data_IF_717475891381
#
_entry.id   IF_717475891381
#
_cell.length_a   1.000
_cell.length_b   1.000
_cell.length_c   1.000
_cell.angle_alpha   90.00
_cell.angle_beta   90.00
_cell.angle_gamma   90.00
#
_symmetry.space_group_name_H-M   'P 1'
#
loop_
_entity.id
_entity.type
_entity.pdbx_description
1 polymer ?
#
# COMPACT_ATOMS: atom_id res chain seq x y z
N UNK A 1 -3.83 24.80 -7.55
CA UNK A 1 -2.54 24.04 -6.08
C UNK A 1 -2.76 22.71 -7.42
N UNK A 2 -1.37 22.43 -7.14
CA UNK A 2 -0.94 21.00 -7.41
C UNK A 2 -2.06 20.15 -7.03
N UNK A 3 -2.91 18.79 -7.31
CA UNK A 3 -3.86 18.02 -6.70
C UNK A 3 -2.77 17.04 -6.73
N UNK A 4 -2.83 16.75 -5.54
CA UNK A 4 -2.23 15.92 -4.84
C UNK A 4 -2.82 14.48 -3.74
N UNK A 5 -2.44 13.32 -4.16
CA UNK A 5 -3.38 12.05 -3.31
C UNK A 5 -2.66 11.50 -2.32
N UNK A 6 -2.42 11.43 -1.31
CA UNK A 6 -2.21 11.12 0.15
C UNK A 6 -2.38 9.75 0.16
N UNK A 7 -1.74 8.73 -0.21
CA UNK A 7 -1.96 6.92 -0.12
C UNK A 7 -1.90 6.17 0.88
N UNK A 8 -2.38 6.02 1.37
CA UNK A 8 -1.99 5.47 3.30
C UNK A 8 -2.20 3.61 2.77
N UNK A 9 -1.29 3.17 2.58
CA UNK A 9 -1.10 1.59 2.73
C UNK A 9 -0.61 0.66 3.53
N UNK A 10 -1.08 -0.75 3.68
CA UNK A 10 -0.11 -1.86 4.23
C UNK A 10 0.56 -2.73 3.02
N UNK A 11 1.25 -2.69 2.85
CA UNK A 11 2.07 -4.11 2.10
C UNK A 11 1.82 -5.22 1.92
N UNK A 12 1.20 -5.40 2.52
CA UNK A 12 0.09 -6.62 2.76
C UNK A 12 -1.00 -6.87 2.44
N UNK A 13 -1.82 -5.74 2.13
CA UNK A 13 -3.36 -5.92 1.72
C UNK A 13 -3.04 -5.84 0.09
N UNK A 14 -4.38 -6.82 0.59
CA UNK A 14 -4.70 -7.60 -1.12
C UNK A 14 -5.78 -6.51 -1.68
N UNK A 15 -6.08 -5.26 -0.63
CA UNK A 15 -7.18 -4.45 -1.82
C UNK A 15 -6.12 -3.32 -1.79
N UNK A 16 -5.37 -3.24 -1.59
CA UNK A 16 -4.30 -2.13 -1.76
C UNK A 16 -4.02 -2.66 -3.18
N UNK A 17 -3.39 -3.88 -3.13
CA UNK A 17 -3.09 -4.49 -4.58
C UNK A 17 -4.07 -4.55 -5.52
N UNK A 18 -5.38 -5.01 -5.48
CA UNK A 18 -6.29 -4.73 -6.66
C UNK A 18 -6.48 -3.29 -6.65
N UNK A 19 -6.50 -2.43 -5.57
CA UNK A 19 -6.67 -0.77 -6.31
C UNK A 19 -5.51 0.14 -6.94
N UNK A 20 -4.07 -1.10 -6.87
CA UNK A 20 -2.48 -0.61 -7.25
C UNK A 20 -2.90 0.30 -8.85
N UNK A 21 -2.48 -0.24 -9.78
CA UNK A 21 -2.92 -0.13 -10.89
C UNK A 21 -3.60 1.14 -11.51
N UNK A 22 -5.53 1.02 -10.93
CA UNK A 22 -6.32 1.84 -11.19
C UNK A 22 -6.23 3.30 -10.66
N UNK A 23 -5.19 3.49 -9.20
CA UNK A 23 -5.28 4.64 -8.56
C UNK A 23 -3.59 5.21 -9.15
N UNK A 24 -2.84 4.58 -10.19
CA UNK A 24 -2.07 5.51 -11.14
C UNK A 24 -2.55 6.02 -12.06
N UNK A 25 -3.40 4.96 -13.11
CA UNK A 25 -4.52 5.16 -14.00
C UNK A 25 -5.02 6.61 -14.00
N UNK A 26 -5.77 7.02 -12.52
CA UNK A 26 -6.57 8.11 -12.70
C UNK A 26 -5.35 9.04 -12.01
N UNK A 27 -4.54 8.88 -10.71
CA UNK A 27 -3.16 10.28 -11.06
C UNK A 27 -2.56 10.16 -12.29
N UNK A 28 -2.56 9.21 -13.02
CA UNK A 28 -2.35 9.77 -14.34
C UNK A 28 -3.08 10.84 -15.02
N UNK A 29 -3.95 10.20 -15.50
CA UNK A 29 -5.55 10.89 -16.03
C UNK A 29 -5.81 12.01 -15.51
N UNK A 30 -5.45 12.59 -14.25
CA UNK A 30 -5.85 14.05 -13.78
C UNK A 30 -4.79 15.33 -13.25
N UNK A 31 -3.69 14.43 -13.67
CA UNK A 31 -2.31 14.87 -13.66
C UNK A 31 -2.01 15.46 -12.00
N UNK A 32 -2.68 14.18 -11.23
CA UNK A 32 -2.34 14.52 -9.75
C UNK A 32 -1.20 14.12 -9.41
N UNK A 33 -0.69 14.21 -8.07
CA UNK A 33 1.04 13.64 -7.62
C UNK A 33 0.33 12.05 -6.56
N UNK A 34 0.72 11.02 -6.76
CA UNK A 34 0.17 9.74 -6.20
C UNK A 34 1.46 9.58 -4.85
N UNK A 35 1.17 10.27 -3.33
CA UNK A 35 2.57 10.20 -2.24
C UNK A 35 1.68 8.46 -1.66
N UNK A 36 2.43 8.08 -1.54
CA UNK A 36 2.33 6.35 -0.86
C UNK A 36 3.07 6.67 0.30
N UNK A 37 2.21 6.30 1.54
CA UNK A 37 2.34 5.99 2.70
C UNK A 37 2.36 4.82 3.35
N UNK A 38 3.50 4.15 3.60
CA UNK A 38 3.41 2.41 4.14
C UNK A 38 3.44 2.95 5.70
N UNK A 39 2.30 2.80 6.26
CA UNK A 39 1.62 3.02 7.52
C UNK A 39 1.30 1.49 8.52
N UNK A 40 1.79 1.90 9.78
CA UNK A 40 1.43 0.63 10.68
C UNK A 40 -0.41 0.49 11.25
N UNK A 41 -0.64 -0.30 10.10
CA UNK A 41 -1.40 -1.14 10.86
C UNK A 41 -2.05 -1.90 12.25
N UNK A 42 -0.90 -1.62 12.61
CA UNK A 42 -1.05 -2.88 13.90
C UNK A 42 -1.31 -1.54 15.02
N UNK A 43 -0.55 -0.15 14.81
CA UNK A 43 -1.15 0.89 15.65
C UNK A 43 -2.22 1.46 15.07
N UNK A 44 -2.97 1.43 13.90
CA UNK A 44 -3.98 2.17 13.48
C UNK A 44 -5.07 1.39 13.70
N UNK A 45 -5.30 -0.26 14.19
CA UNK A 45 -6.32 -1.11 14.23
C UNK A 45 -7.06 -1.27 15.74
N UNK A 46 -5.66 -1.00 16.35
CA UNK A 46 -6.36 -0.95 18.36
C UNK A 46 -7.18 0.39 18.36
N UNK A 47 -6.44 1.69 17.40
CA UNK A 47 -6.95 2.80 17.76
C UNK A 47 -8.26 3.53 17.10
N UNK A 48 -8.75 2.83 15.87
CA UNK A 48 -9.73 2.71 15.57
C UNK A 48 -10.92 2.19 15.67
N UNK A 49 -10.41 0.85 15.97
CA UNK A 49 -12.03 -0.08 16.49
C UNK A 49 -11.73 -1.38 15.57
N UNK A 50 -10.93 -0.90 14.33
CA UNK A 50 -10.42 -2.04 13.92
C UNK A 50 -9.99 -3.54 14.23
N UNK A 51 -9.44 -4.84 13.30
CA UNK A 51 -9.12 -6.09 14.36
C UNK A 51 -8.12 -6.70 12.97
N UNK A 52 -7.08 -7.21 13.03
CA UNK A 52 -6.18 -7.47 12.16
C UNK A 52 -7.16 -8.74 11.94
N UNK A 53 -6.53 -9.18 10.49
CA UNK A 53 -7.18 -10.75 10.58
C UNK A 53 -7.15 -11.77 11.41
N UNK A 54 -6.27 -11.86 11.76
CA UNK A 54 -6.77 -13.65 12.39
C UNK A 54 -7.31 -13.27 14.11
N UNK A 55 -7.89 -11.85 14.78
CA UNK A 55 -8.65 -11.64 15.41
C UNK A 55 -10.27 -11.54 14.83
N UNK A 56 -10.64 -11.77 13.32
CA UNK A 56 -11.65 -11.65 12.73
C UNK A 56 -12.62 -12.46 13.01
N UNK A 57 -13.97 -12.76 13.26
CA UNK A 57 -15.02 -14.08 12.90
C UNK A 57 -14.51 -14.39 11.89
N UNK A 58 -14.75 -15.69 12.32
CA UNK A 58 -14.77 -16.64 10.77
C UNK A 58 -15.37 -16.32 9.55
N UNK A 59 -17.11 -15.75 10.30
CA UNK A 59 -17.76 -15.44 9.18
C UNK A 59 -17.41 -14.23 8.27
N UNK A 60 -16.70 -12.99 8.70
CA UNK A 60 -15.93 -12.08 8.15
C UNK A 60 -14.78 -12.52 7.64
N UNK A 61 -13.77 -13.44 7.89
CA UNK A 61 -12.57 -14.19 7.09
C UNK A 61 -13.38 -15.04 5.92
N UNK A 62 -14.27 -15.74 5.71
CA UNK A 62 -15.14 -16.57 4.92
C UNK A 62 -15.35 -15.13 3.46
N UNK A 63 -16.48 -14.06 4.22
CA UNK A 63 -16.75 -13.14 3.57
C UNK A 63 -15.44 -12.74 2.61
N UNK A 64 -13.94 -12.20 3.13
CA UNK A 64 -12.84 -11.67 3.16
C UNK A 64 -13.10 -12.53 1.97
N UNK A 65 -12.57 -13.72 1.68
CA UNK A 65 -12.05 -14.50 0.71
C UNK A 65 -13.12 -14.73 -0.34
N UNK A 66 -14.56 -15.08 -0.15
CA UNK A 66 -15.45 -14.69 -1.29
C UNK A 66 -15.78 -13.27 -1.89
N UNK A 67 -15.12 -11.70 -1.67
CA UNK A 67 -15.01 -10.75 -1.83
C UNK A 67 -13.55 -11.02 -2.92
N UNK A 68 -12.20 -10.93 -2.60
CA UNK A 68 -11.36 -11.66 -3.28
C UNK A 68 -11.39 -11.87 -4.83
N UNK A 69 -12.32 -13.18 -4.92
CA UNK A 69 -12.42 -13.70 -6.07
C UNK A 69 -13.45 -13.15 -6.66
N UNK A 70 -14.52 -12.52 -6.32
CA UNK A 70 -15.59 -11.59 -6.98
C UNK A 70 -14.58 -10.27 -7.54
N UNK A 71 -13.94 -9.56 -6.82
CA UNK A 71 -12.85 -8.33 -7.40
C UNK A 71 -11.98 -9.44 -8.32
N UNK A 72 -11.41 -10.21 -8.05
CA UNK A 72 -10.39 -10.95 -9.13
C UNK A 72 -10.82 -11.21 -10.70
N UNK A 73 -12.34 -11.76 -10.11
CA UNK A 73 -13.08 -12.07 -11.35
C UNK A 73 -13.60 -10.70 -12.57
N UNK A 74 -14.26 -9.66 -11.81
CA UNK A 74 -14.59 -8.41 -11.66
C UNK A 74 -13.38 -7.18 -12.85
N UNK A 75 -12.17 -7.39 -11.72
CA UNK A 75 -11.05 -6.97 -12.38
C UNK A 75 -10.07 -7.41 -13.42
N UNK A 76 -10.30 -8.26 -14.02
CA UNK A 76 -9.46 -9.66 -14.43
C UNK A 76 -7.51 -9.54 -13.41
N UNK A 77 -7.39 -9.41 -12.64
CA UNK A 77 -6.02 -9.30 -12.09
C UNK A 77 -6.23 -10.37 -10.96
N UNK A 78 -4.48 -11.27 -11.96
CA UNK A 78 -4.86 -12.44 -10.90
C UNK A 78 -4.57 -11.83 -9.68
N UNK A 79 -4.51 -13.05 -8.55
CA UNK A 79 -4.33 -12.58 -7.45
C UNK A 79 -4.59 -14.20 -6.53
N UNK A 80 -3.56 -14.16 -5.51
CA UNK A 80 -3.38 -15.45 -5.31
C UNK A 80 -4.22 -15.63 -3.43
N UNK A 81 -5.37 -16.70 -3.39
CA UNK A 81 -5.79 -16.05 -2.46
C UNK A 81 -5.47 -16.77 -1.21
N UNK A 82 -4.55 -17.49 -1.56
CA UNK A 82 -3.77 -18.19 0.04
C UNK A 82 -1.92 -18.35 -0.37
N UNK A 83 -1.66 -16.87 -0.82
CA UNK A 83 0.12 -17.07 -0.56
C UNK A 83 0.34 -17.62 0.56
N UNK A 84 1.52 -18.19 0.67
CA UNK A 84 2.48 -18.97 1.34
C UNK A 84 3.03 -17.78 2.43
N UNK A 85 3.47 -16.69 2.52
CA UNK A 85 4.08 -15.98 2.75
C UNK A 85 3.30 -14.55 3.30
N UNK A 86 1.97 -14.66 3.48
CA UNK A 86 1.01 -13.91 3.83
C UNK A 86 0.60 -14.25 5.16
N UNK A 87 1.34 -13.59 6.81
CA UNK A 87 1.39 -11.94 6.04
C UNK A 87 2.98 -12.09 6.59
N UNK A 88 3.38 -11.40 5.40
CA UNK A 88 5.35 -11.45 5.64
C UNK A 88 5.63 -9.70 6.37
N UNK A 89 6.55 -9.57 6.79
CA UNK A 89 6.90 -8.64 7.51
C UNK A 89 7.49 -7.32 6.63
N UNK A 90 6.96 -6.27 6.93
CA UNK A 90 6.51 -5.25 6.44
C UNK A 90 7.56 -3.98 6.56
N UNK A 91 8.61 -4.34 7.31
CA UNK A 91 9.35 -3.37 8.18
C UNK A 91 10.03 -2.85 7.30
N UNK A 92 11.07 -4.01 6.26
CA UNK A 92 11.87 -3.32 5.65
C UNK A 92 11.33 -3.10 4.36
N UNK A 93 10.50 -3.72 3.56
CA UNK A 93 9.63 -3.12 2.50
C UNK A 93 9.13 -1.72 2.92
N UNK A 94 8.30 -1.26 3.63
CA UNK A 94 7.98 0.17 3.97
C UNK A 94 9.27 1.15 4.54
N UNK A 95 10.27 0.95 5.06
CA UNK A 95 11.67 1.61 5.06
C UNK A 95 12.67 2.35 3.66
N UNK A 96 12.30 1.01 2.66
CA UNK A 96 12.78 1.02 1.17
C UNK A 96 11.50 2.38 0.57
N UNK A 97 10.27 2.13 0.82
CA UNK A 97 9.07 2.73 0.12
C UNK A 97 9.18 4.37 0.53
N UNK A 98 9.87 4.39 2.06
CA UNK A 98 9.64 5.64 2.69
C UNK A 98 10.87 6.59 2.24
N UNK A 99 12.11 6.02 2.15
CA UNK A 99 13.18 6.24 1.83
C UNK A 99 13.58 6.81 0.34
N UNK A 100 12.46 6.32 -0.31
CA UNK A 100 12.61 6.40 -2.13
C UNK A 100 11.98 7.66 -2.22
N UNK A 101 10.30 8.02 -0.83
CA UNK A 101 9.98 9.21 -1.27
C UNK A 101 10.54 9.63 -1.29
N UNK A 102 11.43 9.96 0.42
CA UNK A 102 12.13 11.08 0.44
C UNK A 102 13.64 11.34 -0.22
N UNK A 103 13.90 10.47 -0.73
CA UNK A 103 15.01 10.63 -1.57
C UNK A 103 15.15 10.83 -3.29
N UNK A 104 14.52 9.47 -4.27
CA UNK A 104 14.48 9.72 -5.36
C UNK A 104 12.77 9.86 -5.63
N UNK A 105 11.73 10.32 -5.11
CA UNK A 105 10.64 10.55 -5.16
C UNK A 105 9.38 9.71 -5.34
N UNK A 106 8.14 10.32 -5.24
CA UNK A 106 6.86 9.63 -5.33
C UNK A 106 6.81 8.91 -6.17
N UNK A 107 7.11 9.03 -7.37
CA UNK A 107 7.09 7.99 -8.09
C UNK A 107 7.85 7.01 -8.29
N UNK A 108 8.91 6.82 -7.89
CA UNK A 108 9.63 5.45 -7.63
C UNK A 108 9.65 5.19 -6.23
N UNK A 109 8.82 5.32 -5.40
CA UNK A 109 8.28 4.76 -4.27
C UNK A 109 7.10 4.54 -4.86
N UNK A 110 6.23 5.11 -4.79
CA UNK A 110 4.82 4.09 -5.26
C UNK A 110 5.05 2.63 -6.52
N UNK A 111 5.90 2.96 -7.19
CA UNK A 111 5.95 1.99 -8.03
C UNK A 111 7.06 0.52 -7.18
N UNK A 112 8.10 0.92 -6.63
CA UNK A 112 8.48 -0.25 -5.56
C UNK A 112 7.25 -0.62 -4.66
N UNK A 113 6.34 0.22 -4.10
CA UNK A 113 5.10 0.16 -3.27
C UNK A 113 4.59 -1.38 -3.89
N UNK A 114 4.03 -0.89 -4.72
CA UNK A 114 3.32 -2.08 -5.79
C UNK A 114 4.17 -2.81 -6.62
N UNK A 115 5.07 -3.30 -6.55
CA UNK A 115 6.18 -4.39 -7.07
C UNK A 115 6.12 -5.74 -5.61
N UNK A 116 6.13 -4.47 -4.26
CA UNK A 116 6.42 -5.36 -3.27
C UNK A 116 4.56 -6.00 -3.11
N UNK A 117 3.77 -5.26 -3.45
CA UNK A 117 2.58 -5.94 -3.27
C UNK A 117 1.95 -6.86 -4.35
N UNK A 118 2.83 -6.99 -5.79
CA UNK A 118 2.38 -8.04 -6.49
C UNK A 118 3.17 -9.19 -6.09
N UNK A 119 4.61 -8.70 -5.45
CA UNK A 119 5.19 -10.14 -5.21
C UNK A 119 4.42 -11.32 -3.76
N UNK A 120 3.47 -10.81 -3.17
CA UNK A 120 2.90 -11.29 -2.25
C UNK A 120 1.99 -12.28 -3.13
N UNK A 121 1.02 -11.21 -3.71
CA UNK A 121 -0.12 -11.45 -3.84
C UNK A 121 -0.76 -12.45 -5.51
N UNK A 122 0.32 -12.25 -6.29
CA UNK A 122 0.32 -12.71 -7.83
C UNK A 122 1.96 -13.69 -7.90
N UNK A 123 3.13 -13.60 -7.29
CA UNK A 123 3.72 -14.49 -7.50
C UNK A 123 4.66 -15.22 -6.74
N UNK A 124 3.95 -14.95 -5.24
CA UNK A 124 3.72 -15.99 -3.98
C UNK A 124 5.42 -15.65 -3.13
N UNK A 125 6.44 -14.40 -3.41
CA UNK A 125 7.29 -14.57 -2.61
C UNK A 125 7.11 -13.54 -1.78
N UNK A 126 8.44 -13.67 -0.45
CA UNK A 126 8.50 -13.19 0.84
C UNK A 126 9.55 -12.10 0.38
N UNK A 127 8.39 -10.85 0.64
CA UNK A 127 9.13 -9.20 0.70
C UNK A 127 9.37 -8.89 1.96
N UNK A 128 9.61 -9.66 3.25
CA UNK A 128 10.36 -9.59 4.25
C UNK A 128 11.52 -10.36 4.24
N UNK A 129 11.82 -10.90 3.28
CA UNK A 129 13.57 -11.62 2.79
C UNK A 129 14.01 -10.53 2.11
N UNK A 130 15.26 -9.94 2.71
CA UNK A 130 16.31 -8.84 2.35
C UNK A 130 16.72 -9.37 0.71
N UNK A 131 17.07 -10.63 0.16
CA UNK A 131 17.06 -11.09 -0.93
C UNK A 131 16.08 -11.02 -2.32
N UNK A 132 15.04 -11.55 -1.58
CA UNK A 132 13.52 -10.93 -2.36
C UNK A 132 13.78 -9.95 -2.24
N UNK A 133 13.20 -8.63 -1.52
CA UNK A 133 13.44 -8.11 -1.72
C UNK A 133 14.55 -7.18 -2.61
N UNK A 134 15.35 -7.23 -2.43
CA UNK A 134 16.46 -6.64 -3.41
C UNK A 134 16.09 -6.91 -4.39
N UNK A 135 15.72 -8.22 -5.22
CA UNK A 135 15.26 -8.48 -6.47
C UNK A 135 14.40 -8.09 -7.01
N UNK A 136 13.19 -7.68 -6.04
CA UNK A 136 12.03 -6.74 -6.32
C UNK A 136 12.62 -5.11 -6.81
N UNK A 137 13.33 -4.95 -6.12
CA UNK A 137 13.92 -3.37 -6.06
C UNK A 137 14.97 -3.48 -7.62
N UNK A 138 15.45 -4.44 -7.89
CA UNK A 138 15.96 -4.67 -9.66
C UNK A 138 15.72 -4.83 -10.70
N UNK A 139 13.89 -4.80 -10.54
CA UNK A 139 12.95 -5.01 -11.30
C UNK A 139 12.31 -3.38 -11.69
N UNK A 140 12.73 -2.76 -10.50
CA UNK A 140 11.89 -1.20 -10.93
C UNK A 140 13.59 -0.62 -11.46
N UNK A 141 14.38 -1.44 -11.75
CA UNK A 141 15.54 0.17 -12.39
C UNK A 141 16.23 0.52 -11.23
N UNK A 142 16.37 -0.39 -10.30
CA UNK A 142 17.25 0.64 -8.97
C UNK A 142 18.21 -0.20 -8.20
N UNK A 143 19.15 0.39 -7.84
CA UNK A 143 20.24 -0.32 -7.42
C UNK A 143 19.66 -1.12 -5.98
N UNK A 144 19.68 -2.45 -5.74
CA UNK A 144 19.30 -3.18 -4.78
C UNK A 144 20.19 -2.79 -3.52
N UNK A 145 21.62 -2.86 -3.92
CA UNK A 145 22.45 -2.60 -2.63
C UNK A 145 22.34 -0.94 -1.83
N UNK A 146 22.31 -0.26 -2.85
CA UNK A 146 21.71 1.24 -2.66
C UNK A 146 20.51 1.42 -2.00
N UNK A 147 19.55 0.66 -2.10
CA UNK A 147 18.19 1.16 -1.95
C UNK A 147 18.31 0.20 0.05
N UNK A 148 18.63 -1.10 -0.34
CA UNK A 148 18.80 -1.90 1.05
C UNK A 148 19.75 -1.25 2.11
N UNK A 149 20.75 -0.34 1.61
CA UNK A 149 21.54 0.17 2.37
C UNK A 149 21.11 1.34 3.08
N UNK A 150 20.65 2.28 2.18
CA UNK A 150 19.47 3.58 2.27
C UNK A 150 18.23 3.26 3.42
N UNK A 151 17.69 2.04 3.44
CA UNK A 151 16.20 2.26 3.94
C UNK A 151 17.17 1.19 5.64
N UNK A 152 18.16 0.92 5.69
CA UNK A 152 19.35 0.27 6.68
C UNK A 152 18.81 1.42 8.00
N UNK A 153 18.87 3.08 7.63
CA UNK A 153 19.08 3.96 8.48
C UNK A 153 17.55 4.24 9.33
N UNK A 154 17.85 4.02 10.62
CA UNK A 154 16.60 3.99 11.63
C UNK A 154 15.58 5.45 11.65
N UNK A 155 16.09 6.20 10.79
CA UNK A 155 14.96 7.40 10.78
C UNK A 155 14.12 7.02 9.85
N UNK A 156 14.33 5.72 9.10
CA UNK A 156 12.50 5.66 8.45
C UNK A 156 11.53 4.55 8.89
N UNK A 157 11.92 4.35 10.12
CA UNK A 157 11.20 3.68 10.99
C UNK A 157 10.58 4.78 12.25
N UNK A 158 11.45 5.57 11.93
CA UNK A 158 10.85 6.84 13.31
C UNK A 158 9.69 7.51 12.16
N UNK A 159 10.20 7.71 10.73
CA UNK A 159 9.08 8.47 9.95
C UNK A 159 8.20 7.94 9.63
N UNK A 160 7.78 6.13 9.71
CA UNK A 160 7.04 5.29 9.67
C UNK A 160 5.82 5.64 11.00
N UNK A 161 6.81 5.37 11.85
CA UNK A 161 5.62 6.13 13.14
C UNK A 161 4.66 7.49 13.08
N UNK A 162 5.67 8.61 12.30
CA UNK A 162 4.65 9.58 12.29
C UNK A 162 4.15 9.63 11.53
N UNK A 163 4.56 9.25 10.31
CA UNK A 163 3.66 9.25 9.03
C UNK A 163 1.84 7.95 9.59
N UNK A 164 2.91 7.47 10.55
CA UNK A 164 1.06 6.25 10.81
C UNK A 164 0.22 7.53 12.25
N UNK A 165 0.91 8.11 12.55
CA UNK A 165 0.34 9.10 13.82
C UNK A 165 -0.31 10.47 12.94
N UNK A 166 0.29 10.77 11.97
CA UNK A 166 -0.55 12.10 11.30
C UNK A 166 -1.60 10.66 10.41
N UNK A 167 -1.47 10.00 10.22
CA UNK A 167 -2.85 9.00 9.39
C UNK A 167 -3.64 8.69 10.46
N UNK A 168 -3.33 8.57 11.42
CA UNK A 168 -4.31 8.06 12.54
C UNK A 168 -5.26 9.54 12.71
N UNK A 169 -4.45 10.84 12.86
CA UNK A 169 -5.04 12.31 13.30
C UNK A 169 -5.80 12.44 12.18
N UNK A 170 -5.44 12.16 10.75
CA UNK A 170 -6.39 12.14 9.87
C UNK A 170 -7.37 11.38 9.47
N UNK A 171 -7.86 10.89 10.16
CA UNK A 171 -9.16 9.39 10.59
C UNK A 171 -9.03 8.59 9.38
N UNK A 172 -7.89 7.77 9.05
CA UNK A 172 -7.41 6.38 8.51
C UNK A 172 -7.57 5.79 9.42
N UNK A 173 -8.54 4.78 9.09
CA UNK A 173 -9.12 3.42 9.59
C UNK A 173 -8.33 2.16 9.14
N UNK A 174 -8.26 1.96 7.56
CA UNK A 174 -8.15 0.78 7.12
C UNK A 174 -7.31 1.11 5.34
N UNK A 175 -6.83 0.27 4.85
CA UNK A 175 -5.76 -0.05 3.99
C UNK A 175 -6.62 -0.72 2.80
N UNK A 176 -6.50 0.25 1.47
CA UNK A 176 -6.04 1.33 1.63
C UNK A 176 -6.93 2.20 1.33
N UNK A 177 -6.20 3.73 2.01
CA UNK A 177 -7.24 4.94 2.38
C UNK A 177 -6.37 6.20 0.98
N UNK A 178 -7.12 6.58 0.26
CA UNK A 178 -6.84 8.09 -0.09
C UNK A 178 -7.34 8.70 0.21
N UNK A 179 -6.35 9.98 0.24
CA UNK A 179 -7.02 11.52 0.63
C UNK A 179 -7.00 12.64 -0.36
N UNK A 180 -7.37 13.18 -0.67
CA UNK A 180 -7.50 14.58 -1.42
C UNK A 180 -7.89 15.61 -0.64
N UNK A 181 -6.71 16.41 -0.11
CA UNK A 181 -7.54 17.27 0.77
C UNK A 181 -8.17 16.89 2.19
N UNK A 182 -8.91 16.85 2.61
CA UNK A 182 -9.68 16.24 3.48
C UNK A 182 -10.76 15.38 3.58
N UNK A 183 -11.03 14.97 2.38
CA UNK A 183 -11.79 14.16 1.75
C UNK A 183 -11.18 12.16 1.98
N UNK A 184 -11.33 11.74 2.77
CA UNK A 184 -10.80 10.24 2.97
C UNK A 184 -11.90 9.48 2.09
N UNK A 185 -11.38 8.17 1.68
CA UNK A 185 -11.88 7.43 0.46
C UNK A 185 -10.88 5.98 0.92
N UNK A 186 -11.94 5.20 1.73
CA UNK A 186 -11.41 4.07 2.30
C UNK A 186 -11.98 2.61 1.28
N UNK A 187 -11.18 2.00 0.99
CA UNK A 187 -10.89 1.01 0.30
C UNK A 187 -10.88 1.30 -1.78
N UNK A 188 -9.97 0.19 -2.16
CA UNK A 188 -10.12 -0.05 -3.85
C UNK A 188 -11.74 -0.05 -4.28
N UNK A 189 -12.77 0.03 -3.65
CA UNK A 189 -13.66 0.17 -4.85
C UNK A 189 -14.54 1.15 -4.02
N UNK A 190 -13.56 2.11 -3.77
CA UNK A 190 -14.25 3.61 -3.69
C UNK A 190 -13.37 4.38 -4.77
N UNK A 191 -12.88 3.93 -5.39
CA UNK A 191 -12.21 4.41 -6.36
C UNK A 191 -12.26 5.41 -7.65
N UNK A 192 -13.92 4.79 -8.01
CA UNK A 192 -14.58 5.59 -8.68
C UNK A 192 -15.20 6.94 -8.05
N UNK A 193 -15.36 6.63 -7.03
CA UNK A 193 -15.52 8.30 -6.15
C UNK A 193 -14.29 9.16 -5.84
N UNK A 194 -12.88 8.42 -5.92
CA UNK A 194 -11.80 9.00 -6.08
C UNK A 194 -11.87 9.84 -7.29
N UNK A 195 -12.08 8.99 -8.29
CA UNK A 195 -11.78 9.82 -10.18
C UNK A 195 -13.22 10.69 -10.05
N UNK A 196 -14.17 10.84 -9.83
CA UNK A 196 -15.14 11.89 -9.35
C UNK A 196 -14.44 12.85 -9.13
N UNK A 197 -14.03 12.74 -7.75
CA UNK A 197 -13.29 13.61 -6.97
C UNK A 197 -11.71 14.35 -7.62
N UNK A 198 -11.24 13.25 -8.30
CA UNK A 198 -10.02 14.18 -9.36
C UNK A 198 -10.78 15.05 -10.45
N UNK A 199 -11.74 14.51 -11.37
CA UNK A 199 -12.46 15.39 -11.94
C UNK A 199 -13.03 16.69 -11.50
N UNK A 200 -13.20 17.05 -10.59
CA UNK A 200 -13.40 18.10 -10.36
C UNK A 200 -12.46 19.39 -9.49
N UNK A 201 -11.26 19.37 -9.46
CA UNK A 201 -10.28 19.92 -9.55
C UNK A 201 -9.66 20.27 -7.86
#
# INVERSE_FOLDING_TARGET
MALHIDYYVSLNSPWTYLGAQRIEDYAAKYGATLRVFPVDFGTIFPASGGFPLPKRSPQRRAYRTMELQRWRDALGIPINLEPKHFPSSEALSSSCVIALRETAGDNVAVEVAHRVLKAVWEEDLNPGDPEVLGRLIRTCDLDPKAVLALAADPQWEERRTTDTQAALDRGVFGAPSYMIGDEIFWGQDRLGFVEKRLARG
#
